data_IF_724626577817
#
_entry.id   IF_724626577817
#
_cell.length_a   1.000
_cell.length_b   1.000
_cell.length_c   1.000
_cell.angle_alpha   90.00
_cell.angle_beta   90.00
_cell.angle_gamma   90.00
#
_symmetry.space_group_name_H-M   'P 1'
#
loop_
_entity.id
_entity.type
_entity.pdbx_description
1 polymer ?
#
# COMPACT_ATOMS: atom_id res chain seq x y z
N UNK A 1 -27.24 14.38 -1.72
CA UNK A 1 -26.86 13.75 -3.98
C UNK A 1 -26.11 12.84 -3.43
N UNK A 2 -26.59 11.68 -4.13
CA UNK A 2 -25.87 10.39 -4.13
C UNK A 2 -25.35 10.28 -5.13
N UNK A 3 -23.91 10.61 -6.08
CA UNK A 3 -23.82 10.29 -7.27
C UNK A 3 -23.53 9.18 -7.63
N UNK A 4 -23.16 8.26 -6.77
CA UNK A 4 -21.98 7.10 -6.90
C UNK A 4 -23.34 5.70 -6.69
N UNK A 5 -24.01 5.70 -5.46
CA UNK A 5 -25.14 4.65 -5.28
C UNK A 5 -25.73 4.35 -6.79
N UNK A 6 -25.89 3.13 -6.70
CA UNK A 6 -26.81 2.36 -7.80
C UNK A 6 -28.32 2.88 -7.27
N UNK A 7 -29.41 2.54 -8.09
CA UNK A 7 -30.74 2.60 -7.38
C UNK A 7 -31.69 2.37 -6.31
N UNK A 8 -30.78 0.83 -5.35
CA UNK A 8 -30.69 0.68 -4.27
C UNK A 8 -29.79 0.96 -3.35
N UNK A 9 -30.11 1.82 -2.12
CA UNK A 9 -29.27 2.19 -1.27
C UNK A 9 -29.05 0.70 -0.21
N UNK A 10 -28.29 -0.32 -0.32
CA UNK A 10 -28.31 -1.34 0.46
C UNK A 10 -27.01 -1.47 1.75
N UNK A 11 -26.52 -0.48 1.49
CA UNK A 11 -25.17 -0.62 2.19
C UNK A 11 -24.36 -1.11 1.99
N UNK A 12 -24.19 -2.08 0.78
CA UNK A 12 -23.11 -2.95 0.18
C UNK A 12 -23.04 -2.47 -1.09
N UNK A 13 -21.25 -2.17 -1.59
CA UNK A 13 -21.06 -2.11 -2.94
C UNK A 13 -20.76 -3.33 -4.00
N UNK A 14 -21.98 -3.22 -4.99
CA UNK A 14 -21.05 -4.65 -5.90
C UNK A 14 -20.50 -3.75 -6.51
N UNK A 15 -20.09 -4.90 -7.37
CA UNK A 15 -18.36 -5.12 -8.50
C UNK A 15 -18.82 -3.92 -9.17
N UNK A 16 -19.95 -4.25 -10.05
CA UNK A 16 -20.32 -2.60 -11.19
C UNK A 16 -20.71 -1.76 -10.52
N UNK A 17 -21.01 -1.42 -9.36
CA UNK A 17 -20.95 0.04 -8.68
C UNK A 17 -19.46 0.54 -8.35
N UNK A 18 -18.64 -0.31 -7.92
CA UNK A 18 -17.53 -0.31 -8.06
C UNK A 18 -16.63 0.34 -9.09
N UNK A 19 -16.95 -0.27 -10.17
CA UNK A 19 -16.50 -0.36 -11.77
C UNK A 19 -16.80 1.33 -11.90
N UNK A 20 -18.05 1.17 -11.75
CA UNK A 20 -18.39 2.61 -12.48
C UNK A 20 -17.99 3.38 -11.86
N UNK A 21 -18.08 3.28 -10.01
CA UNK A 21 -17.37 4.64 -9.52
C UNK A 21 -15.70 4.73 -10.41
N UNK A 22 -14.91 4.16 -10.27
CA UNK A 22 -13.72 3.94 -10.37
C UNK A 22 -13.47 3.90 -11.87
N UNK A 23 -14.11 4.23 -12.85
CA UNK A 23 -14.23 4.74 -14.22
C UNK A 23 -15.00 6.07 -14.57
N UNK A 24 -15.59 6.89 -13.37
CA UNK A 24 -15.40 8.08 -13.32
C UNK A 24 -14.06 8.97 -12.47
N UNK A 25 -13.46 8.29 -11.68
CA UNK A 25 -12.63 8.51 -11.15
C UNK A 25 -11.56 8.65 -12.28
N UNK A 26 -10.85 7.16 -12.89
CA UNK A 26 -9.62 7.14 -13.97
C UNK A 26 -9.98 8.28 -14.83
N UNK A 27 -11.04 8.71 -15.38
CA UNK A 27 -11.85 9.65 -16.59
C UNK A 27 -11.26 10.88 -16.07
N UNK A 28 -10.99 11.53 -15.06
CA UNK A 28 -10.91 12.52 -14.57
C UNK A 28 -8.98 12.85 -13.85
N UNK A 29 -8.41 11.94 -14.41
CA UNK A 29 -6.97 11.57 -14.32
C UNK A 29 -6.28 11.68 -15.37
N UNK A 30 -5.71 12.63 -15.98
CA UNK A 30 -4.70 12.45 -17.54
C UNK A 30 -4.01 11.09 -17.64
N UNK A 31 -2.91 10.69 -16.50
CA UNK A 31 -1.94 10.15 -15.89
C UNK A 31 -1.97 8.89 -15.45
N UNK A 32 -1.89 7.63 -16.42
CA UNK A 32 -2.04 6.15 -15.93
C UNK A 32 -1.39 5.88 -14.27
N UNK A 33 0.06 5.67 -14.70
CA UNK A 33 0.84 5.88 -13.71
C UNK A 33 0.41 6.54 -12.48
N UNK A 34 -0.23 8.12 -12.52
CA UNK A 34 -0.51 8.16 -11.45
C UNK A 34 -1.97 7.75 -10.88
N UNK A 35 -2.92 7.87 -11.34
CA UNK A 35 -4.29 6.61 -11.47
C UNK A 35 -3.58 5.01 -10.46
N UNK A 36 -2.58 4.85 -10.90
CA UNK A 36 -2.01 3.31 -10.61
C UNK A 36 -1.51 3.50 -9.18
N UNK A 37 -0.79 5.08 -9.34
CA UNK A 37 -0.42 5.45 -7.56
C UNK A 37 -1.30 5.60 -6.95
N UNK A 38 -2.78 6.28 -7.01
CA UNK A 38 -3.49 6.30 -6.53
C UNK A 38 -4.00 4.84 -6.01
N UNK A 39 -4.29 4.19 -7.02
CA UNK A 39 -5.06 2.77 -6.12
C UNK A 39 -4.33 1.98 -5.58
N UNK A 40 -2.94 1.96 -5.53
CA UNK A 40 -1.77 1.26 -4.91
C UNK A 40 -2.20 1.52 -3.49
N UNK A 41 -2.31 3.01 -3.30
CA UNK A 41 -1.72 3.45 -1.75
C UNK A 41 -3.13 3.38 -1.70
N UNK A 42 -4.26 3.55 -2.42
CA UNK A 42 -5.80 3.73 -1.05
C UNK A 42 -5.99 2.16 -1.04
N UNK A 43 -5.35 1.42 -1.61
CA UNK A 43 -5.96 -0.32 -1.39
C UNK A 43 -4.36 -1.00 -0.94
N UNK A 44 -3.66 -0.21 -0.12
CA UNK A 44 -2.28 -0.84 -0.18
C UNK A 44 -1.91 -2.04 -0.29
N UNK A 45 -1.78 -1.64 -2.07
CA UNK A 45 -1.45 -2.62 -2.92
C UNK A 45 0.28 -2.34 -3.42
N UNK A 46 0.69 -3.97 -3.03
CA UNK A 46 2.19 -3.87 -2.70
C UNK A 46 2.88 -3.19 -4.69
N UNK A 47 3.96 -3.17 -4.68
CA UNK A 47 4.82 -2.92 -5.95
C UNK A 47 4.49 -1.38 -6.65
N UNK A 48 4.64 -1.74 -7.81
CA UNK A 48 4.73 -0.51 -8.83
C UNK A 48 6.23 0.08 -8.82
N UNK A 49 6.55 0.69 -9.79
CA UNK A 49 7.45 1.31 -10.04
C UNK A 49 7.69 2.57 -10.71
N UNK A 50 9.04 3.28 -10.21
CA UNK A 50 9.03 4.83 -10.82
C UNK A 50 7.84 5.44 -9.70
N UNK A 51 7.14 6.37 -10.66
CA UNK A 51 6.05 7.14 -10.43
C UNK A 51 5.27 6.42 -9.55
N UNK A 52 4.39 5.11 -9.80
CA UNK A 52 3.77 4.34 -9.49
C UNK A 52 3.94 3.64 -8.30
N UNK A 53 5.27 3.21 -7.70
CA UNK A 53 5.97 2.58 -6.51
C UNK A 53 5.16 2.82 -5.43
N UNK A 54 4.32 2.11 -4.24
CA UNK A 54 3.26 2.10 -3.47
C UNK A 54 4.51 2.76 -2.40
N UNK A 55 3.34 3.92 -1.51
CA UNK A 55 4.40 4.75 -0.31
C UNK A 55 4.12 4.62 1.14
N UNK A 56 2.56 3.54 0.78
CA UNK A 56 1.82 3.36 2.30
C UNK A 56 1.62 2.23 2.67
N UNK A 57 2.28 1.12 2.17
CA UNK A 57 2.23 -0.18 3.17
C UNK A 57 3.34 0.26 3.34
N UNK A 58 3.17 -0.61 4.94
CA UNK A 58 3.97 -0.66 6.18
C UNK A 58 5.11 -0.94 5.65
N UNK A 59 6.13 -0.79 6.21
CA UNK A 59 7.53 -1.05 6.04
C UNK A 59 8.32 -0.97 7.42
N UNK A 60 9.24 -2.31 8.07
CA UNK A 60 9.79 -2.47 9.16
C UNK A 60 11.33 -2.95 8.79
N UNK A 61 12.27 -2.04 9.61
CA UNK A 61 13.60 -3.12 9.48
C UNK A 61 13.61 -4.06 10.07
N UNK A 62 14.52 -4.65 9.03
CA UNK A 62 14.77 -6.23 9.15
C UNK A 62 16.41 -6.45 9.11
N UNK A 63 17.14 -6.97 10.17
CA UNK A 63 18.08 -7.15 10.70
C UNK A 63 18.48 -8.72 10.82
N UNK A 64 19.22 -9.27 9.84
CA UNK A 64 19.04 -10.78 9.43
C UNK A 64 20.41 -11.01 10.30
N UNK A 65 20.69 -12.48 10.45
CA UNK A 65 21.83 -12.78 11.20
C UNK A 65 23.16 -12.55 10.88
N UNK A 66 23.40 -12.12 9.84
CA UNK A 66 24.38 -11.82 9.25
C UNK A 66 25.04 -10.46 9.36
N UNK A 67 24.35 -9.75 10.49
CA UNK A 67 23.95 -8.22 11.01
C UNK A 67 23.51 -7.44 9.93
N UNK A 68 23.81 -7.88 9.02
CA UNK A 68 22.82 -7.19 7.59
C UNK A 68 21.45 -6.26 7.67
N UNK A 69 21.26 -5.10 7.58
CA UNK A 69 19.90 -5.01 7.69
C UNK A 69 19.00 -4.06 6.13
N UNK A 70 17.69 -4.35 6.66
CA UNK A 70 16.97 -3.95 5.15
C UNK A 70 16.47 -3.29 6.08
N UNK A 71 15.25 -2.19 5.17
CA UNK A 71 13.73 -2.22 4.78
C UNK A 71 12.96 -2.58 4.22
N UNK A 72 11.99 -3.52 5.05
CA UNK A 72 10.96 -4.97 3.93
C UNK A 72 9.81 -4.06 4.20
N UNK A 73 9.21 -4.49 3.36
CA UNK A 73 7.65 -4.36 2.70
C UNK A 73 6.75 -5.52 3.66
N UNK A 74 5.85 -4.48 4.56
CA UNK A 74 5.00 -5.97 5.09
C UNK A 74 3.77 -6.45 4.15
N UNK A 75 3.25 -7.37 3.98
CA UNK A 75 2.61 -8.02 2.45
C UNK A 75 1.49 -8.18 3.39
N UNK A 76 0.39 -7.19 2.91
CA UNK A 76 -1.04 -7.45 3.34
C UNK A 76 -1.50 -6.81 4.65
N UNK A 77 -0.87 -5.30 4.86
CA UNK A 77 -0.58 -5.27 6.54
C UNK A 77 -2.12 -4.42 7.11
N UNK A 78 -3.15 -4.38 6.00
CA UNK A 78 -4.29 -3.68 6.50
C UNK A 78 -5.19 -4.88 7.33
N UNK A 79 -5.14 -4.19 8.48
CA UNK A 79 -5.75 -4.56 9.76
C UNK A 79 -4.93 -5.55 10.91
N UNK A 80 -3.33 -5.86 10.16
CA UNK A 80 -2.34 -6.46 10.96
C UNK A 80 -1.90 -5.38 12.48
N UNK A 81 -1.87 -6.50 13.37
CA UNK A 81 -0.89 -5.33 14.77
C UNK A 81 0.55 -5.51 14.19
N UNK A 82 1.46 -4.72 14.99
CA UNK A 82 2.56 -4.93 14.72
C UNK A 82 3.49 -6.31 15.09
N UNK A 83 3.09 -6.91 15.74
CA UNK A 83 3.56 -8.36 16.20
C UNK A 83 3.32 -9.42 14.94
N UNK A 84 2.03 -8.93 14.72
CA UNK A 84 1.42 -10.00 12.98
C UNK A 84 2.80 -9.94 12.31
N UNK A 85 2.51 -7.78 11.87
CA UNK A 85 3.75 -7.72 10.59
C UNK A 85 4.88 -7.91 10.78
N UNK A 86 5.55 -8.10 12.03
CA UNK A 86 6.58 -8.72 12.54
C UNK A 86 7.28 -9.50 12.37
N UNK A 87 6.33 -10.71 12.79
CA UNK A 87 6.08 -12.50 12.74
C UNK A 87 5.88 -12.42 11.09
N UNK A 88 5.35 -11.88 10.06
CA UNK A 88 4.75 -12.43 8.89
C UNK A 88 6.04 -11.99 8.07
N UNK A 89 6.94 -10.64 8.59
CA UNK A 89 8.56 -10.59 7.94
C UNK A 89 8.93 -11.73 8.60
N UNK A 90 9.35 -12.52 9.93
CA UNK A 90 10.14 -13.30 10.27
C UNK A 90 10.14 -14.60 9.06
N UNK A 91 8.73 -14.92 9.07
CA UNK A 91 8.58 -16.28 8.97
C UNK A 91 9.09 -16.07 7.25
N UNK A 92 8.93 -15.19 6.48
CA UNK A 92 9.81 -14.82 5.03
C UNK A 92 11.43 -14.79 5.34
N UNK A 93 11.76 -14.32 6.33
CA UNK A 93 13.31 -13.75 6.54
C UNK A 93 13.55 -14.90 7.34
N UNK A 94 13.76 -16.06 7.32
CA UNK A 94 14.08 -17.17 8.13
C UNK A 94 15.76 -16.76 8.98
N UNK A 95 15.27 -16.92 10.40
CA UNK A 95 16.95 -16.52 11.32
C UNK A 95 17.21 -14.57 11.72
N UNK A 96 15.92 -14.25 10.92
CA UNK A 96 16.06 -12.67 10.82
C UNK A 96 15.78 -11.85 12.33
N UNK A 97 16.40 -10.92 13.28
CA UNK A 97 15.12 -9.80 14.07
C UNK A 97 14.89 -8.75 13.40
N UNK A 98 13.26 -8.66 13.50
CA UNK A 98 12.55 -7.83 13.39
C UNK A 98 12.55 -6.18 14.45
N UNK A 99 13.43 -5.43 13.71
CA UNK A 99 13.26 -4.32 14.78
C UNK A 99 12.26 -3.35 14.28
N UNK A 100 12.11 -2.31 15.62
CA UNK A 100 11.02 -1.52 15.14
C UNK A 100 11.49 -0.01 14.56
N UNK A 101 11.19 0.12 13.52
CA UNK A 101 11.59 1.52 13.17
C UNK A 101 10.38 2.45 12.67
N UNK A 102 11.03 3.89 12.90
CA UNK A 102 10.30 5.25 12.72
C UNK A 102 9.38 5.68 11.55
N UNK A 103 8.28 6.02 11.71
CA UNK A 103 7.57 7.29 11.10
C UNK A 103 7.02 6.50 9.72
N UNK A 104 5.93 6.47 9.51
CA UNK A 104 5.27 6.50 7.57
C UNK A 104 5.74 7.96 7.39
N UNK A 105 7.27 8.15 7.05
CA UNK A 105 7.57 9.06 6.17
C UNK A 105 8.00 8.46 5.06
N UNK A 106 7.74 8.65 3.83
CA UNK A 106 8.24 8.82 2.51
C UNK A 106 9.76 8.73 2.62
N UNK A 107 10.13 7.74 1.46
CA UNK A 107 11.89 7.97 1.24
C UNK A 107 11.73 9.61 0.87
N UNK A 108 12.21 10.64 1.27
CA UNK A 108 12.24 11.51 0.72
C UNK A 108 13.08 11.58 -0.52
N UNK A 109 12.31 12.08 -1.45
CA UNK A 109 12.48 11.66 -3.49
C UNK A 109 13.50 13.14 -3.06
N UNK A 110 14.95 13.02 -2.88
CA UNK A 110 15.87 14.25 -3.04
C UNK A 110 16.35 14.20 -4.47
N UNK A 111 15.53 13.95 -5.32
CA UNK A 111 16.53 14.13 -6.76
C UNK A 111 16.18 15.84 -6.81
N UNK A 112 17.25 16.53 -7.33
CA UNK A 112 16.92 17.91 -7.96
C UNK A 112 16.46 18.20 -9.30
N UNK A 113 15.25 18.79 -9.48
CA UNK A 113 14.55 19.19 -11.09
C UNK A 113 13.67 17.79 -11.04
#
# INVERSE_FOLDING_TARGET
>A
MGTFEGPQKDGRVTHEEWHRYYAGVSASIDDDAYFELMMRNCWHISGGEGQSENTTNRRMLVTRSDGSQSVEEVKNDLGMSREEAARSLRAQFQDSTVGSTWGNAPPKNTRPW
#
